data_IF_323705988833
#
_entry.id   IF_323705988833
#
_cell.length_a   1.000
_cell.length_b   1.000
_cell.length_c   1.000
_cell.angle_alpha   90.00
_cell.angle_beta   90.00
_cell.angle_gamma   90.00
#
_symmetry.space_group_name_H-M   'P 1'
#
loop_
_entity.id
_entity.type
_entity.pdbx_description
1 polymer ?
#
# COMPACT_ATOMS: atom_id res chain seq x y z
N UNK A 1 -34.83 -33.15 47.02
CA UNK A 1 -34.09 -33.02 45.59
C UNK A 1 -34.61 -32.52 44.65
N UNK A 2 -36.58 -32.74 44.37
CA UNK A 2 -37.01 -32.50 43.15
C UNK A 2 -37.28 -30.80 42.64
N UNK A 3 -37.01 -29.93 43.63
CA UNK A 3 -36.81 -28.66 43.31
C UNK A 3 -35.70 -27.96 42.75
N UNK A 4 -34.59 -28.98 43.03
CA UNK A 4 -33.10 -28.39 42.51
C UNK A 4 -33.10 -28.44 41.12
N UNK A 5 -33.56 -29.85 40.75
CA UNK A 5 -33.48 -30.55 39.16
C UNK A 5 -34.49 -29.77 38.47
N UNK A 6 -35.51 -29.31 38.72
CA UNK A 6 -36.77 -27.98 37.99
C UNK A 6 -35.84 -27.00 38.23
N UNK A 7 -35.54 -26.54 39.26
CA UNK A 7 -34.55 -25.45 38.45
C UNK A 7 -33.52 -25.32 37.91
N UNK A 8 -32.28 -26.67 37.78
CA UNK A 8 -31.47 -26.56 36.52
C UNK A 8 -31.97 -26.74 35.21
N UNK A 9 -33.06 -27.30 35.02
CA UNK A 9 -33.93 -27.55 33.83
C UNK A 9 -34.53 -26.40 33.27
N UNK A 10 -35.15 -25.37 34.06
CA UNK A 10 -35.48 -24.13 33.68
C UNK A 10 -34.44 -23.18 33.09
N UNK A 11 -33.33 -23.17 34.05
CA UNK A 11 -31.88 -22.36 33.29
C UNK A 11 -31.75 -23.23 32.56
N UNK A 12 -30.87 -24.68 31.53
CA UNK A 12 -31.06 -25.08 30.72
C UNK A 12 -31.49 -24.91 29.69
N UNK A 13 -33.06 -24.99 29.70
CA UNK A 13 -33.87 -24.25 28.72
C UNK A 13 -33.83 -23.02 28.32
N UNK A 14 -34.05 -21.98 29.36
CA UNK A 14 -33.42 -20.24 29.16
C UNK A 14 -32.37 -20.51 28.08
N UNK A 15 -31.14 -21.22 28.67
CA UNK A 15 -30.45 -20.85 27.72
C UNK A 15 -30.16 -21.37 26.23
N UNK A 16 -30.46 -22.16 26.33
CA UNK A 16 -31.29 -23.02 24.83
C UNK A 16 -32.09 -21.68 24.10
N UNK A 17 -33.29 -21.43 24.69
CA UNK A 17 -34.05 -20.18 24.48
C UNK A 17 -33.48 -19.03 23.77
N UNK A 18 -31.92 -18.63 24.84
CA UNK A 18 -31.41 -17.25 24.45
C UNK A 18 -30.54 -17.46 23.19
N UNK A 19 -29.76 -19.43 23.17
CA UNK A 19 -28.77 -19.31 21.98
C UNK A 19 -29.48 -18.53 21.07
N UNK A 20 -30.78 -19.81 20.47
CA UNK A 20 -32.05 -20.14 19.84
C UNK A 20 -31.98 -18.78 19.27
N UNK A 21 -32.33 -18.05 20.59
CA UNK A 21 -32.71 -16.15 20.01
C UNK A 21 -31.82 -15.20 19.75
N UNK A 22 -30.43 -15.66 19.72
CA UNK A 22 -28.89 -14.85 19.36
C UNK A 22 -28.76 -15.30 18.12
N UNK A 23 -28.57 -16.87 18.18
CA UNK A 23 -28.31 -17.57 16.60
C UNK A 23 -29.27 -16.66 15.92
N UNK A 24 -30.55 -16.95 15.89
CA UNK A 24 -31.82 -16.05 14.85
C UNK A 24 -31.40 -14.58 14.79
N UNK A 25 -31.03 -13.93 15.95
CA UNK A 25 -30.69 -12.58 15.95
C UNK A 25 -29.57 -12.48 15.09
N UNK A 26 -28.42 -13.19 14.70
CA UNK A 26 -27.13 -13.27 13.79
C UNK A 26 -27.25 -13.46 12.38
N UNK A 27 -28.45 -14.42 12.23
CA UNK A 27 -28.77 -14.85 11.18
C UNK A 27 -30.14 -13.86 10.22
N UNK A 28 -30.16 -12.88 11.22
CA UNK A 28 -31.58 -11.79 10.20
C UNK A 28 -30.42 -11.10 9.60
N UNK A 29 -30.05 -11.30 8.26
CA UNK A 29 -29.49 -10.30 7.34
C UNK A 29 -29.77 -8.78 7.77
N UNK A 30 -29.37 -8.07 8.27
CA UNK A 30 -29.87 -6.31 8.32
C UNK A 30 -29.59 -5.90 6.68
N UNK A 31 -30.12 -5.26 6.67
CA UNK A 31 -30.62 -4.44 5.58
C UNK A 31 -29.88 -3.42 5.21
N UNK A 32 -29.93 -3.44 3.90
CA UNK A 32 -28.18 -2.52 3.27
C UNK A 32 -28.15 -1.24 3.98
N UNK A 33 -29.27 -0.04 3.61
CA UNK A 33 -29.80 0.87 4.04
C UNK A 33 -29.22 0.59 6.15
N UNK A 34 -29.62 -0.14 6.74
CA UNK A 34 -29.64 -0.25 7.73
C UNK A 34 -28.30 0.02 8.36
N UNK A 35 -27.07 -1.26 7.94
CA UNK A 35 -25.98 -1.18 7.42
C UNK A 35 -25.22 -0.07 7.18
N UNK A 36 -25.47 0.70 6.47
CA UNK A 36 -24.76 2.23 5.63
C UNK A 36 -24.93 2.92 6.67
N UNK A 37 -26.24 3.05 7.19
CA UNK A 37 -27.09 4.22 8.15
C UNK A 37 -25.91 3.88 9.66
N UNK A 38 -25.88 2.66 9.60
CA UNK A 38 -25.14 2.70 11.50
C UNK A 38 -23.83 2.78 10.88
N UNK A 39 -22.84 2.48 10.05
CA UNK A 39 -21.55 2.49 9.77
C UNK A 39 -21.39 4.45 9.51
N UNK A 40 -22.39 5.15 9.00
CA UNK A 40 -21.91 6.49 8.63
C UNK A 40 -22.43 7.15 9.95
N UNK A 41 -23.44 6.42 10.69
CA UNK A 41 -23.36 7.18 12.40
C UNK A 41 -22.29 7.32 13.25
N UNK A 42 -21.67 5.86 13.31
CA UNK A 42 -20.78 5.39 14.08
C UNK A 42 -19.45 4.83 14.11
N UNK A 43 -18.77 5.07 12.54
CA UNK A 43 -17.47 5.01 12.07
C UNK A 43 -17.57 6.17 11.68
N UNK A 44 -15.94 7.06 12.06
CA UNK A 44 -15.14 8.43 11.41
C UNK A 44 -14.65 7.24 10.63
N UNK A 45 -15.28 7.93 9.00
CA UNK A 45 -14.07 6.88 7.85
C UNK A 45 -13.13 7.85 7.40
N UNK A 46 -11.83 7.78 7.45
CA UNK A 46 -10.63 8.60 7.10
C UNK A 46 -10.78 8.81 5.33
N UNK A 47 -10.24 9.81 5.47
CA UNK A 47 -10.33 10.49 3.93
C UNK A 47 -11.11 11.38 3.48
N UNK A 48 -12.46 11.22 4.29
CA UNK A 48 -13.44 11.59 3.72
C UNK A 48 -14.34 13.07 4.68
N UNK A 49 -14.88 13.52 3.95
CA UNK A 49 -16.18 14.64 4.34
C UNK A 49 -16.81 13.54 5.12
N UNK A 50 -17.44 13.79 6.45
CA UNK A 50 -18.63 12.44 6.95
C UNK A 50 -19.99 13.02 6.40
N UNK A 51 -19.88 14.16 6.10
CA UNK A 51 -21.60 14.62 5.37
C UNK A 51 -22.06 14.04 4.27
N UNK A 52 -22.78 13.34 4.07
CA UNK A 52 -22.92 12.49 2.79
C UNK A 52 -22.67 12.15 2.04
N UNK A 53 -21.99 10.70 3.13
CA UNK A 53 -21.51 9.65 2.90
C UNK A 53 -22.62 8.31 2.53
N UNK A 54 -22.30 7.72 1.47
CA UNK A 54 -23.43 6.72 0.80
C UNK A 54 -22.64 5.47 1.20
N UNK A 55 -21.74 4.91 1.55
CA UNK A 55 -20.87 3.65 1.27
C UNK A 55 -21.70 2.59 0.74
N UNK A 56 -21.18 1.82 -0.38
CA UNK A 56 -21.83 0.76 -0.87
C UNK A 56 -21.36 -0.82 0.57
N UNK A 57 -22.73 -1.31 0.43
CA UNK A 57 -22.83 -2.22 1.08
C UNK A 57 -22.33 -3.43 0.60
N UNK A 58 -20.89 -4.34 0.76
CA UNK A 58 -20.42 -5.10 0.52
C UNK A 58 -21.52 -6.35 0.79
N UNK A 59 -21.44 -7.30 -0.22
CA UNK A 59 -22.46 -9.03 -0.08
C UNK A 59 -21.31 -9.66 0.40
N UNK A 60 -20.39 -10.02 -0.78
CA UNK A 60 -19.16 -10.90 -0.70
C UNK A 60 -18.07 -10.22 -1.91
N UNK A 61 -17.05 -10.96 -1.90
CA UNK A 61 -16.34 -10.73 -3.41
C UNK A 61 -15.61 -12.16 -3.15
N UNK A 62 -14.63 -12.23 -4.54
CA UNK A 62 -14.01 -13.45 -4.67
C UNK A 62 -12.84 -12.81 -6.06
N UNK A 63 -11.94 -13.30 -6.65
CA UNK A 63 -11.22 -13.44 -7.32
C UNK A 63 -10.62 -12.01 -7.54
N UNK A 64 -11.40 -10.90 -8.27
CA UNK A 64 -10.83 -9.79 -8.61
C UNK A 64 -12.35 -8.67 -8.07
N UNK A 65 -13.18 -9.38 -7.92
CA UNK A 65 -14.70 -8.91 -7.88
C UNK A 65 -15.12 -8.29 -6.12
N UNK A 66 -16.22 -7.70 -6.37
CA UNK A 66 -16.59 -7.02 -5.36
C UNK A 66 -18.37 -7.24 -5.82
N UNK A 67 -18.92 -8.01 -4.50
CA UNK A 67 -20.43 -7.92 -5.26
C UNK A 67 -21.39 -7.09 -4.04
N UNK A 68 -22.07 -6.35 -4.25
CA UNK A 68 -23.24 -5.66 -3.59
C UNK A 68 -24.18 -6.14 -2.89
N UNK A 69 -25.43 -6.11 -2.34
CA UNK A 69 -26.27 -6.37 -1.87
C UNK A 69 -27.14 -6.43 -2.72
N UNK A 70 -27.48 -5.74 -3.83
CA UNK A 70 -27.93 -5.62 -5.16
C UNK A 70 -27.59 -6.51 -5.76
N UNK A 71 -26.74 -6.89 -5.79
CA UNK A 71 -26.10 -7.85 -6.82
C UNK A 71 -25.06 -7.76 -8.05
N UNK A 72 -24.84 -5.96 -7.52
CA UNK A 72 -24.13 -5.54 -8.79
C UNK A 72 -22.52 -5.63 -8.46
N UNK A 73 -21.79 -6.01 -9.52
CA UNK A 73 -20.63 -6.81 -9.45
C UNK A 73 -19.27 -5.61 -9.66
N UNK A 74 -17.88 -5.25 -9.25
CA UNK A 74 -17.67 -4.19 -9.48
C UNK A 74 -16.04 -4.69 -9.65
N UNK A 75 -15.35 -4.84 -10.66
CA UNK A 75 -13.82 -5.38 -10.92
C UNK A 75 -13.20 -4.50 -10.17
N UNK A 76 -12.09 -4.73 -9.10
CA UNK A 76 -11.24 -3.78 -8.29
C UNK A 76 -9.99 -4.04 -9.25
N UNK A 77 -10.22 -2.64 -9.41
CA UNK A 77 -8.55 -1.87 -10.48
C UNK A 77 -7.45 -1.86 -9.78
N UNK A 78 -8.00 -1.32 -8.16
CA UNK A 78 -7.14 -0.44 -7.67
C UNK A 78 -6.34 -1.29 -6.09
N UNK A 79 -7.07 -2.90 -6.27
CA UNK A 79 -6.44 -3.73 -5.01
C UNK A 79 -7.14 -3.08 -3.94
N UNK A 80 -8.19 -2.39 -3.65
CA UNK A 80 -8.70 -1.37 -2.68
C UNK A 80 -7.27 -0.47 -2.36
N UNK A 81 -6.44 -0.65 -1.81
CA UNK A 81 -5.37 0.46 -1.97
C UNK A 81 -4.02 -0.38 -1.66
N UNK A 82 -3.89 -0.53 -3.04
CA UNK A 82 -3.20 -1.86 -3.34
C UNK A 82 -2.55 -2.99 -2.36
N UNK A 83 -3.19 -3.33 -2.07
CA UNK A 83 -3.54 -4.44 -1.05
C UNK A 83 -4.00 -5.85 -0.91
N UNK A 84 -4.83 -6.12 -1.95
CA UNK A 84 -5.21 -7.32 -2.31
C UNK A 84 -5.10 -7.75 -3.53
N UNK A 85 -3.64 -8.48 -3.06
CA UNK A 85 -2.66 -8.72 -3.96
C UNK A 85 -3.30 -10.17 -4.65
N UNK A 86 -3.10 -11.28 -4.10
CA UNK A 86 -3.83 -12.44 -4.06
C UNK A 86 -4.97 -12.17 -4.23
N UNK A 87 -5.73 -11.56 -4.57
CA UNK A 87 -7.72 -11.58 -4.42
C UNK A 87 -8.37 -12.00 -3.69
N UNK A 88 -10.18 -11.83 -3.83
CA UNK A 88 -10.54 -12.12 -2.55
C UNK A 88 -10.89 -13.83 -2.07
N UNK A 89 -11.03 -14.17 -1.23
CA UNK A 89 -11.97 -15.15 -0.74
C UNK A 89 -10.86 -16.15 -1.16
N UNK A 90 -9.36 -15.87 -1.27
CA UNK A 90 -8.57 -16.98 -1.51
C UNK A 90 -8.69 -17.96 -0.23
N UNK A 91 -9.20 -19.23 -0.83
CA UNK A 91 -9.27 -20.40 0.21
C UNK A 91 -7.35 -20.39 1.00
N UNK A 92 -6.25 -20.63 0.43
CA UNK A 92 -5.50 -21.08 1.21
C UNK A 92 -5.27 -20.07 2.27
N UNK A 93 -5.29 -18.41 2.02
CA UNK A 93 -5.02 -17.82 3.55
C UNK A 93 -6.30 -17.97 4.51
N UNK A 94 -7.58 -18.09 4.00
CA UNK A 94 -8.55 -19.20 4.66
C UNK A 94 -8.18 -20.07 6.23
N UNK A 95 -7.97 -20.91 5.33
CA UNK A 95 -8.07 -22.10 5.62
C UNK A 95 -6.79 -22.33 6.42
N UNK A 96 -5.19 -20.98 6.21
CA UNK A 96 -4.86 -21.48 6.86
C UNK A 96 -4.38 -20.30 8.73
N UNK A 97 -5.84 -19.28 7.99
CA UNK A 97 -5.91 -18.57 9.47
C UNK A 97 -6.86 -19.74 10.26
N UNK A 98 -8.01 -20.40 10.39
CA UNK A 98 -8.30 -21.07 10.53
C UNK A 98 -8.11 -22.06 11.14
N UNK A 99 -6.89 -22.69 10.83
CA UNK A 99 -5.75 -23.79 11.47
C UNK A 99 -4.96 -23.14 12.36
N UNK A 100 -4.51 -21.97 12.37
CA UNK A 100 -3.75 -21.35 13.54
C UNK A 100 -4.67 -20.87 14.61
N UNK A 101 -5.81 -20.44 14.09
CA UNK A 101 -6.86 -20.00 15.20
C UNK A 101 -7.61 -21.39 16.19
N UNK A 102 -7.34 -22.88 15.26
CA UNK A 102 -7.54 -23.44 16.36
C UNK A 102 -6.71 -24.15 17.36
N UNK A 103 -4.95 -23.47 16.70
CA UNK A 103 -4.43 -23.75 17.50
C UNK A 103 -4.03 -22.62 18.91
N UNK A 104 -3.96 -21.33 18.97
CA UNK A 104 -3.98 -20.47 19.12
C UNK A 104 -4.19 -19.03 18.72
N UNK A 105 -5.15 -18.04 19.00
CA UNK A 105 -4.92 -16.69 17.86
C UNK A 105 -3.81 -15.71 18.22
N UNK A 106 -3.46 -15.67 19.52
CA UNK A 106 -2.17 -15.04 20.21
C UNK A 106 -1.21 -15.51 21.15
N UNK A 107 -0.19 -15.08 20.93
CA UNK A 107 0.96 -14.96 22.01
C UNK A 107 2.49 -14.21 21.36
N UNK A 108 2.74 -13.44 22.94
CA UNK A 108 3.78 -12.06 22.82
C UNK A 108 4.26 -12.44 21.93
N UNK A 109 5.56 -11.69 21.16
CA UNK A 109 6.54 -11.96 21.01
C UNK A 109 7.57 -12.35 21.16
N UNK A 110 8.02 -12.09 22.26
CA UNK A 110 9.06 -13.34 23.29
C UNK A 110 8.80 -14.91 22.86
N UNK A 111 7.79 -15.29 23.06
CA UNK A 111 7.34 -16.78 22.83
C UNK A 111 7.13 -17.33 21.30
N UNK A 112 8.18 -18.21 21.15
CA UNK A 112 8.14 -19.30 19.65
C UNK A 112 7.17 -19.00 18.88
N UNK A 113 6.28 -18.89 17.91
CA UNK A 113 5.18 -19.26 17.26
C UNK A 113 5.54 -19.53 15.90
N UNK A 114 5.38 -20.95 15.27
CA UNK A 114 5.57 -21.53 14.39
C UNK A 114 5.79 -20.54 13.14
N UNK A 115 4.27 -19.88 12.82
CA UNK A 115 3.70 -19.13 11.46
C UNK A 115 4.73 -17.86 11.46
N UNK A 116 4.71 -17.24 12.48
CA UNK A 116 6.05 -15.98 12.91
C UNK A 116 7.33 -16.97 11.75
N UNK A 117 7.94 -17.66 13.15
CA UNK A 117 9.20 -17.94 12.64
C UNK A 117 8.91 -18.39 10.81
N UNK A 118 8.37 -19.37 9.86
CA UNK A 118 8.22 -19.30 9.21
C UNK A 118 7.85 -18.31 7.91
N UNK A 119 7.30 -17.36 8.60
CA UNK A 119 7.06 -15.97 7.87
C UNK A 119 8.29 -15.23 7.50
N UNK A 120 9.12 -15.31 8.34
CA UNK A 120 10.34 -14.46 8.61
C UNK A 120 11.29 -14.79 8.27
N UNK A 121 11.56 -16.63 8.05
CA UNK A 121 12.50 -16.96 7.15
C UNK A 121 12.18 -17.40 5.95
N UNK A 122 11.02 -17.43 5.46
CA UNK A 122 10.48 -17.51 3.84
C UNK A 122 10.83 -15.75 3.40
N UNK A 123 10.47 -14.92 4.20
CA UNK A 123 11.00 -13.77 3.71
C UNK A 123 12.64 -13.59 3.53
N UNK A 124 13.28 -13.91 4.62
CA UNK A 124 14.45 -13.48 4.38
C UNK A 124 15.63 -14.42 3.25
N UNK A 125 14.98 -15.91 3.22
CA UNK A 125 15.58 -17.11 2.11
C UNK A 125 15.16 -16.41 0.79
N UNK A 126 14.37 -15.42 0.45
CA UNK A 126 14.17 -14.80 -1.31
C UNK A 126 15.13 -13.45 -1.04
N UNK A 127 16.21 -12.80 -0.13
CA UNK A 127 16.41 -11.61 -0.37
C UNK A 127 18.09 -12.12 -0.46
N UNK A 128 18.66 -10.94 -0.92
CA UNK A 128 20.10 -10.82 -0.58
C UNK A 128 20.47 -11.38 0.61
N UNK A 129 21.77 -12.24 0.70
CA UNK A 129 22.56 -12.40 2.08
C UNK A 129 22.68 -11.82 2.94
N UNK A 130 22.86 -10.02 2.36
CA UNK A 130 23.01 -9.09 3.19
C UNK A 130 22.01 -8.77 4.18
N UNK A 131 20.66 -9.40 4.17
CA UNK A 131 19.97 -8.87 5.19
C UNK A 131 19.59 -10.00 6.28
N UNK A 132 19.46 -9.56 7.07
CA UNK A 132 19.17 -10.45 8.23
C UNK A 132 18.09 -11.35 9.25
N UNK A 133 17.35 -9.99 9.35
CA UNK A 133 16.11 -10.07 10.83
C UNK A 133 14.75 -9.40 10.30
N UNK A 134 13.51 -9.57 10.51
CA UNK A 134 12.47 -9.15 10.10
C UNK A 134 11.82 -8.47 11.54
N UNK A 135 11.55 -7.02 11.46
CA UNK A 135 10.72 -6.65 12.87
C UNK A 135 9.11 -6.36 12.37
N UNK A 136 7.96 -7.34 12.89
CA UNK A 136 7.42 -7.13 12.52
C UNK A 136 6.13 -6.07 13.10
N UNK A 137 4.80 -5.60 12.43
CA UNK A 137 4.35 -4.28 12.49
C UNK A 137 2.90 -4.75 12.60
N UNK A 138 2.35 -3.99 12.32
CA UNK A 138 0.59 -4.15 12.14
C UNK A 138 0.11 -3.33 11.00
N UNK A 139 1.17 -2.82 10.52
CA UNK A 139 0.95 -2.22 9.11
C UNK A 139 2.30 -0.85 8.86
N UNK A 140 2.35 -0.81 7.69
CA UNK A 140 2.90 0.25 7.02
C UNK A 140 3.37 1.68 7.81
N UNK A 141 2.59 2.38 8.35
CA UNK A 141 2.93 3.26 9.23
C UNK A 141 3.86 2.76 10.25
N UNK A 142 3.32 1.73 11.49
CA UNK A 142 4.23 1.57 12.19
C UNK A 142 5.66 1.07 11.50
N UNK A 143 5.26 0.21 10.66
CA UNK A 143 6.79 -0.63 9.41
C UNK A 143 8.00 0.82 9.43
N UNK A 144 7.28 2.23 9.18
CA UNK A 144 8.22 3.51 8.64
C UNK A 144 8.89 3.87 10.30
N UNK A 145 7.52 3.88 11.53
CA UNK A 145 7.79 4.36 12.54
C UNK A 145 9.18 3.77 13.27
N UNK A 146 9.06 2.10 13.02
CA UNK A 146 10.15 1.49 13.68
C UNK A 146 11.76 1.61 12.84
N UNK A 147 11.19 1.59 11.65
CA UNK A 147 12.26 1.81 10.83
C UNK A 147 13.44 2.88 10.91
N UNK A 148 12.12 4.42 10.90
CA UNK A 148 13.23 5.62 11.63
C UNK A 148 13.81 5.69 13.21
N UNK A 149 13.17 4.74 13.88
CA UNK A 149 13.69 4.68 14.97
C UNK A 149 15.08 3.18 15.44
N UNK A 150 14.92 2.50 14.80
CA UNK A 150 15.91 1.53 14.14
C UNK A 150 17.24 2.28 13.34
N UNK A 151 16.97 3.38 12.35
CA UNK A 151 18.02 3.77 11.47
C UNK A 151 18.81 5.19 12.12
N UNK A 152 17.96 5.77 13.38
CA UNK A 152 18.21 6.88 14.86
C UNK A 152 19.07 5.94 15.84
N UNK A 153 18.54 4.83 16.25
CA UNK A 153 19.87 3.68 17.45
C UNK A 153 21.16 3.56 16.48
N UNK A 154 20.94 3.14 15.77
CA UNK A 154 22.24 2.17 14.61
C UNK A 154 22.89 3.68 14.56
N UNK A 155 22.36 4.65 14.08
CA UNK A 155 23.59 5.69 13.40
C UNK A 155 24.06 6.89 14.82
N UNK A 156 23.12 6.44 15.64
CA UNK A 156 23.15 7.91 16.60
C UNK A 156 23.08 8.65 16.18
N UNK A 157 22.04 9.43 15.08
CA UNK A 157 21.67 10.73 14.74
C UNK A 157 20.27 10.35 14.50
N UNK A 158 20.15 12.14 14.20
CA UNK A 158 19.20 12.65 14.77
C UNK A 158 17.95 12.57 13.45
N UNK A 159 18.58 13.29 12.23
CA UNK A 159 17.96 13.94 11.45
C UNK A 159 17.23 12.61 10.15
N UNK A 160 16.37 12.88 9.59
CA UNK A 160 15.39 12.00 8.50
C UNK A 160 14.76 12.53 7.29
N UNK A 161 15.45 12.04 5.94
CA UNK A 161 14.98 13.10 5.23
C UNK A 161 13.87 12.11 4.24
N UNK A 162 12.85 12.98 3.42
CA UNK A 162 12.24 12.19 2.65
C UNK A 162 11.85 12.77 1.26
N UNK A 163 10.71 12.84 0.11
CA UNK A 163 10.62 13.34 -0.45
C UNK A 163 9.48 13.50 -0.96
N UNK A 164 9.41 15.35 -1.40
CA UNK A 164 7.98 15.46 -1.65
C UNK A 164 7.50 14.65 -2.13
N UNK A 165 5.84 14.97 -2.56
CA UNK A 165 5.38 13.76 -3.12
C UNK A 165 5.03 12.76 -2.67
N UNK A 166 5.35 12.05 -1.74
CA UNK A 166 5.30 10.90 -0.83
C UNK A 166 4.55 10.65 0.16
N UNK A 167 4.21 9.47 0.38
CA UNK A 167 3.30 8.87 1.43
C UNK A 167 3.57 7.51 2.57
N UNK A 168 4.07 8.30 3.90
CA UNK A 168 4.81 7.02 4.74
C UNK A 168 3.76 6.62 5.83
N UNK A 169 3.02 7.23 5.59
CA UNK A 169 1.70 6.92 6.54
C UNK A 169 1.34 8.33 7.56
N UNK A 170 0.13 7.71 8.69
CA UNK A 170 -0.44 9.01 9.17
C UNK A 170 -0.47 8.84 11.03
N UNK A 171 0.71 8.38 11.05
CA UNK A 171 1.20 8.24 12.46
C UNK A 171 2.17 9.53 12.26
N UNK A 172 2.75 10.34 13.54
CA UNK A 172 3.41 11.28 14.23
C UNK A 172 4.78 11.37 12.84
N UNK A 173 5.72 10.17 13.26
CA UNK A 173 6.94 10.20 12.32
C UNK A 173 7.03 9.94 11.11
N UNK A 174 5.88 8.91 10.88
CA UNK A 174 5.94 8.23 9.41
C UNK A 174 4.87 9.91 8.70
N UNK A 175 3.98 10.42 9.22
CA UNK A 175 3.13 11.52 8.56
C UNK A 175 3.80 12.62 8.19
N UNK A 176 5.04 13.15 9.21
CA UNK A 176 5.94 14.44 8.78
C UNK A 176 6.77 13.79 7.86
N UNK A 177 7.52 12.70 7.75
CA UNK A 177 8.13 12.63 6.38
C UNK A 177 6.96 12.13 5.39
N UNK A 178 6.05 12.15 5.24
CA UNK A 178 4.85 12.25 4.33
C UNK A 178 4.83 13.28 3.36
N UNK A 179 5.33 13.79 2.13
CA UNK A 179 5.87 14.56 1.06
C UNK A 179 4.49 15.57 0.45
N UNK A 180 3.42 15.34 1.14
CA UNK A 180 1.54 16.10 0.38
C UNK A 180 1.06 16.19 1.54
N UNK A 181 -0.28 17.01 0.92
CA UNK A 181 -1.03 17.92 1.81
C UNK A 181 -1.30 16.80 3.19
N UNK A 182 -1.51 15.76 3.05
CA UNK A 182 -2.15 15.01 4.63
C UNK A 182 -0.95 14.99 5.64
N UNK A 183 0.22 15.82 5.09
CA UNK A 183 0.98 16.38 6.60
C UNK A 183 0.77 17.60 7.49
N UNK A 184 -0.23 18.38 6.83
CA UNK A 184 -0.88 19.79 6.92
C UNK A 184 -1.64 19.44 8.29
N UNK A 185 -2.31 17.86 8.54
CA UNK A 185 -3.04 17.50 9.93
C UNK A 185 -1.86 17.32 11.21
N UNK A 186 -0.64 17.25 10.92
CA UNK A 186 0.53 17.39 11.95
C UNK A 186 0.96 18.56 12.20
N UNK A 187 0.68 19.32 11.61
CA UNK A 187 1.59 20.71 12.18
C UNK A 187 1.43 21.11 13.21
N UNK A 188 2.55 21.98 13.45
CA UNK A 188 3.87 21.79 13.16
C UNK A 188 4.68 20.64 13.62
N UNK A 189 5.37 20.82 12.53
CA UNK A 189 5.91 19.46 12.40
C UNK A 189 7.41 19.24 12.96
N UNK A 190 7.35 17.93 13.70
CA UNK A 190 8.35 17.31 14.35
C UNK A 190 9.76 18.00 13.73
N UNK A 191 10.66 18.89 14.73
CA UNK A 191 12.05 19.30 14.45
C UNK A 191 12.80 17.76 14.02
N UNK A 192 13.42 18.08 12.83
CA UNK A 192 14.52 16.54 12.48
C UNK A 192 14.02 15.96 10.66
N UNK A 193 12.52 16.39 10.76
CA UNK A 193 12.36 15.78 9.31
C UNK A 193 12.55 16.77 8.43
N UNK A 194 12.98 16.37 7.18
CA UNK A 194 13.28 17.76 6.35
C UNK A 194 12.75 16.54 5.02
N UNK A 195 12.07 17.47 3.98
CA UNK A 195 11.99 17.36 2.76
C UNK A 195 12.83 17.64 1.70
N UNK A 196 13.18 17.02 0.91
CA UNK A 196 13.53 17.13 -0.26
C UNK A 196 12.66 17.02 -1.88
N UNK A 197 13.03 17.84 -2.63
CA UNK A 197 12.64 17.74 -4.15
C UNK A 197 13.13 16.39 -5.04
N UNK A 198 12.15 15.39 -5.09
CA UNK A 198 12.78 14.28 -5.86
C UNK A 198 12.29 14.39 -7.89
N UNK A 199 12.77 13.36 -8.83
CA UNK A 199 12.04 13.58 -9.95
C UNK A 199 10.43 13.16 -10.35
N UNK A 200 10.16 14.00 -10.52
CA UNK A 200 8.69 13.73 -11.60
C UNK A 200 8.78 14.11 -13.15
N UNK A 201 9.14 13.24 -14.16
CA UNK A 201 9.57 14.12 -15.23
C UNK A 201 8.76 14.86 -16.08
N UNK A 202 7.37 13.58 -15.73
CA UNK A 202 6.18 14.63 -17.08
C UNK A 202 6.08 16.17 -16.43
N UNK A 203 5.72 16.11 -14.97
CA UNK A 203 5.40 17.36 -14.33
C UNK A 203 6.72 18.46 -14.39
N UNK A 204 7.74 18.05 -14.60
CA UNK A 204 9.44 18.80 -14.68
C UNK A 204 8.87 19.92 -15.65
N UNK A 205 9.62 21.37 -15.15
CA UNK A 205 9.38 22.44 -16.23
C UNK A 205 10.82 22.45 -16.10
N UNK A 206 11.37 21.82 -16.09
CA UNK A 206 13.03 22.32 -16.30
C UNK A 206 13.18 20.79 -17.71
N UNK A 207 14.22 21.81 -18.57
CA UNK A 207 14.36 21.23 -19.94
C UNK A 207 15.43 19.98 -19.32
N UNK A 208 15.36 18.86 -20.11
CA UNK A 208 16.62 18.14 -19.94
C UNK A 208 16.65 17.56 -21.30
N UNK A 209 18.18 17.06 -21.76
CA UNK A 209 18.29 16.92 -23.11
C UNK A 209 18.22 15.34 -22.63
N UNK A 210 18.44 14.16 -22.18
CA UNK A 210 18.05 13.06 -21.52
C UNK A 210 17.94 12.21 -19.99
N UNK A 211 17.01 11.27 -19.82
CA UNK A 211 16.85 11.08 -18.66
C UNK A 211 18.08 10.48 -17.35
N UNK A 212 19.62 10.72 -18.15
CA UNK A 212 20.54 10.64 -17.40
C UNK A 212 21.27 12.52 -16.94
N UNK A 213 20.53 13.22 -17.42
CA UNK A 213 20.97 14.56 -17.08
C UNK A 213 19.55 14.69 -16.08
N UNK A 214 18.79 14.59 -16.40
CA UNK A 214 17.46 14.79 -14.92
C UNK A 214 17.97 13.87 -13.87
N UNK A 215 18.38 12.64 -13.77
CA UNK A 215 18.56 12.21 -12.89
C UNK A 215 19.72 12.83 -11.97
N UNK A 216 21.02 13.23 -13.06
CA UNK A 216 22.58 14.06 -12.48
C UNK A 216 22.01 15.34 -11.86
N UNK A 217 21.03 15.58 -12.09
CA UNK A 217 20.46 17.14 -11.58
C UNK A 217 20.16 17.38 -10.11
N UNK A 218 19.01 15.61 -9.69
CA UNK A 218 18.21 15.34 -8.67
C UNK A 218 19.17 14.92 -7.58
N UNK A 219 19.71 14.18 -8.14
CA UNK A 219 21.04 13.98 -7.47
C UNK A 219 22.38 14.91 -6.71
N UNK A 220 22.25 15.54 -7.73
CA UNK A 220 23.55 16.37 -7.59
C UNK A 220 22.77 17.80 -6.10
N UNK A 221 21.40 17.63 -6.48
CA UNK A 221 20.75 18.80 -5.34
C UNK A 221 20.44 18.30 -4.30
N UNK A 222 19.67 16.87 -4.07
CA UNK A 222 20.28 16.22 -3.15
C UNK A 222 21.19 16.17 -2.32
N UNK A 223 22.12 15.96 -2.76
CA UNK A 223 23.57 16.00 -2.29
C UNK A 223 24.35 17.37 -1.49
N UNK A 224 23.70 18.41 -2.33
CA UNK A 224 24.07 19.33 -2.04
C UNK A 224 23.10 20.18 -0.54
N UNK A 225 21.95 19.56 -0.74
CA UNK A 225 21.01 19.76 0.54
C UNK A 225 21.76 18.87 1.61
N UNK A 226 22.11 17.68 0.97
CA UNK A 226 22.43 16.35 2.64
C UNK A 226 23.57 17.23 3.36
N UNK A 227 24.76 17.93 2.57
CA UNK A 227 25.63 18.78 2.71
C UNK A 227 25.19 20.37 3.84
N UNK A 228 24.09 20.57 3.50
CA UNK A 228 23.50 21.99 4.06
C UNK A 228 22.77 21.33 5.10
N UNK A 229 22.17 20.32 5.35
CA UNK A 229 21.49 19.43 6.31
C UNK A 229 22.60 19.35 7.34
N UNK A 230 23.99 18.80 6.79
CA UNK A 230 25.02 18.21 8.09
C UNK A 230 25.29 16.54 7.81
N UNK A 231 25.39 16.41 7.06
CA UNK A 231 25.18 14.68 6.14
C UNK A 231 25.68 13.95 7.39
N UNK A 232 26.55 14.22 8.32
CA UNK A 232 26.89 13.93 9.54
C UNK A 232 25.60 13.41 10.77
N UNK A 233 24.99 14.52 10.49
CA UNK A 233 23.50 14.41 11.37
C UNK A 233 22.10 13.88 11.19
N UNK A 234 22.25 13.05 9.61
CA UNK A 234 20.93 12.52 8.95
C UNK A 234 21.46 10.97 9.58
N UNK A 235 20.22 10.62 9.70
CA UNK A 235 20.30 9.39 10.14
C UNK A 235 19.55 8.21 8.88
N UNK A 236 18.72 8.67 8.16
CA UNK A 236 18.19 8.02 7.31
C UNK A 236 17.66 8.63 5.83
N UNK A 237 17.61 8.52 5.01
CA UNK A 237 16.91 8.69 3.97
C UNK A 237 15.61 7.83 3.79
N UNK A 238 14.31 8.17 3.84
CA UNK A 238 13.66 6.84 3.32
C UNK A 238 12.75 7.93 2.39
N UNK A 239 12.39 6.52 1.19
CA UNK A 239 11.59 7.09 -0.33
C UNK A 239 10.75 5.39 -0.65
N UNK A 240 9.70 5.81 -1.42
CA UNK A 240 9.06 5.29 -1.96
C UNK A 240 10.10 4.59 -3.22
N UNK A 241 10.06 3.18 -3.19
CA UNK A 241 10.85 2.65 -4.51
C UNK A 241 10.16 3.14 -6.08
N UNK A 242 9.12 3.02 -5.72
CA UNK A 242 8.09 3.63 -6.87
C UNK A 242 6.83 4.30 -6.60
N UNK A 243 6.72 5.42 -6.07
CA UNK A 243 5.79 6.30 -5.93
C UNK A 243 4.56 5.78 -5.88
N UNK A 244 4.00 5.68 -4.28
CA UNK A 244 2.62 4.97 -4.67
C UNK A 244 1.36 6.32 -4.93
N UNK A 245 0.83 6.09 -4.14
CA UNK A 245 -0.39 7.13 -3.91
C UNK A 245 -0.72 8.62 -4.60
N UNK A 246 0.71 9.33 -4.48
CA UNK A 246 1.02 10.49 -5.22
C UNK A 246 1.35 10.43 -6.90
N UNK A 247 0.99 9.46 -7.18
CA UNK A 247 0.45 9.39 -9.02
C UNK A 247 1.38 8.52 -9.40
N UNK A 248 1.85 7.53 -8.86
CA UNK A 248 3.04 6.29 -9.45
C UNK A 248 3.75 6.69 -10.22
N UNK A 249 4.67 7.30 -9.17
CA UNK A 249 5.84 8.08 -10.34
C UNK A 249 7.27 7.07 -10.05
N UNK A 250 7.69 6.60 -11.54
CA UNK A 250 8.71 6.00 -11.67
C UNK A 250 10.07 6.78 -12.09
N UNK A 251 10.63 6.44 -10.94
CA UNK A 251 12.14 7.79 -11.18
C UNK A 251 13.10 7.31 -12.43
N UNK A 252 13.49 8.60 -12.58
CA UNK A 252 14.74 7.77 -13.74
C UNK A 252 15.49 6.85 -13.51
N UNK A 253 15.98 6.04 -14.08
CA UNK A 253 16.74 4.43 -14.38
C UNK A 253 17.53 4.47 -13.14
N UNK A 254 18.52 5.47 -13.20
CA UNK A 254 19.75 5.62 -12.40
C UNK A 254 19.68 6.39 -10.94
N UNK A 255 18.80 7.14 -10.85
CA UNK A 255 18.11 7.83 -10.09
C UNK A 255 18.65 7.00 -8.49
N UNK A 256 17.61 6.15 -8.04
CA UNK A 256 17.76 5.47 -6.78
C UNK A 256 19.84 4.81 -6.74
N UNK A 257 20.48 4.97 -7.31
CA UNK A 257 21.62 4.18 -7.03
C UNK A 257 22.33 5.37 -7.03
N UNK A 258 22.23 6.86 -7.56
CA UNK A 258 22.80 8.14 -6.80
C UNK A 258 22.38 8.45 -5.12
N UNK A 259 21.17 8.16 -5.10
CA UNK A 259 20.51 8.23 -3.63
C UNK A 259 21.34 7.06 -3.00
N UNK A 260 21.47 6.22 -3.18
CA UNK A 260 22.54 4.96 -2.42
C UNK A 260 23.82 5.31 -2.06
N UNK A 261 24.45 6.19 -3.29
CA UNK A 261 25.75 6.80 -3.33
C UNK A 261 26.04 7.93 -2.39
N UNK A 262 24.76 8.78 -2.19
CA UNK A 262 24.82 9.84 -1.18
C UNK A 262 24.82 9.07 0.19
N UNK A 263 23.91 8.30 0.43
CA UNK A 263 23.88 7.53 1.68
C UNK A 263 25.08 7.32 1.93
N UNK A 264 25.77 6.33 1.36
CA UNK A 264 27.45 5.61 1.58
C UNK A 264 27.84 6.48 1.70
N UNK A 265 28.19 7.61 1.04
CA UNK A 265 29.09 8.44 1.19
C UNK A 265 29.04 9.63 2.05
N UNK A 266 27.92 9.49 2.71
CA UNK A 266 27.40 10.55 4.45
C UNK A 266 27.37 9.28 5.37
N UNK A 267 27.44 7.74 5.35
CA UNK A 267 27.14 7.07 7.03
C UNK A 267 25.69 7.40 6.87
N UNK A 268 24.72 7.54 5.54
CA UNK A 268 23.21 7.91 6.32
C UNK A 268 22.82 6.28 5.57
N UNK A 269 21.65 5.73 6.53
CA UNK A 269 20.57 4.42 6.01
C UNK A 269 19.99 5.11 5.34
N UNK A 270 19.50 4.11 4.08
CA UNK A 270 19.06 4.10 2.99
C UNK A 270 17.47 3.45 3.40
N UNK A 271 16.54 3.84 3.21
CA UNK A 271 15.19 3.25 4.07
C UNK A 271 14.60 2.91 2.36
N UNK A 272 14.02 1.68 1.95
CA UNK A 272 13.07 1.69 0.56
C UNK A 272 11.44 1.90 1.56
N UNK A 273 10.91 2.12 1.35
CA UNK A 273 9.50 2.19 1.41
C UNK A 273 8.61 1.00 0.62
N UNK A 274 8.38 0.05 0.99
CA UNK A 274 7.97 -0.95 -0.11
C UNK A 274 6.75 -1.43 0.02
N UNK A 275 5.85 -0.96 0.83
CA UNK A 275 4.58 -0.87 1.44
C UNK A 275 3.61 -0.67 0.51
N UNK A 276 3.67 -0.13 -0.78
CA UNK A 276 2.44 -0.40 -1.71
C UNK A 276 3.23 -0.84 -3.18
N UNK A 277 4.58 -0.98 -3.50
CA UNK A 277 5.28 -1.33 -4.66
C UNK A 277 5.75 -2.79 -3.98
N UNK A 278 5.91 -3.25 -3.10
CA UNK A 278 6.58 -4.30 -3.10
C UNK A 278 5.71 -5.88 -3.52
N UNK A 279 6.05 -6.76 -2.77
CA UNK A 279 5.39 -8.29 -3.42
C UNK A 279 4.56 -8.28 -4.41
N UNK A 280 5.62 -8.48 -5.13
CA UNK A 280 5.60 -8.25 -6.68
C UNK A 280 4.85 -7.29 -7.67
N UNK A 281 4.30 -6.64 -6.44
CA UNK A 281 3.15 -5.35 -7.41
C UNK A 281 3.78 -4.82 -8.80
N UNK A 282 5.38 -4.84 -9.07
CA UNK A 282 6.07 -4.41 -10.17
C UNK A 282 6.66 -5.18 -11.04
N UNK A 283 5.95 -6.56 -10.63
CA UNK A 283 7.62 -7.49 -11.61
C UNK A 283 8.46 -8.32 -10.74
N UNK A 284 8.50 -8.18 -9.49
CA UNK A 284 9.82 -8.77 -8.67
C UNK A 284 9.18 -8.37 -7.12
N UNK A 285 10.10 -9.61 -6.06
CA UNK A 285 9.57 -9.28 -4.65
C UNK A 285 9.31 -7.99 -4.35
N UNK A 286 10.43 -7.13 -4.54
CA UNK A 286 10.39 -5.73 -3.81
C UNK A 286 10.55 -4.81 -4.85
N UNK A 287 10.33 -3.86 -5.01
CA UNK A 287 10.56 -2.57 -6.36
C UNK A 287 11.61 -2.54 -6.58
N UNK A 288 12.63 -2.26 -5.42
CA UNK A 288 14.22 -1.64 -5.28
C UNK A 288 14.49 -2.88 -6.42
N UNK A 289 14.17 -3.67 -6.70
CA UNK A 289 14.95 -5.13 -6.96
C UNK A 289 14.99 -5.13 -8.84
N UNK A 290 13.99 -3.98 -9.27
CA UNK A 290 14.20 -3.40 -10.57
C UNK A 290 15.26 -2.62 -11.02
N UNK A 291 15.63 -2.00 -10.09
CA UNK A 291 16.60 -0.60 -10.02
C UNK A 291 17.96 -0.75 -9.37
N UNK A 292 18.36 -2.19 -9.37
CA UNK A 292 20.00 -2.79 -9.27
C UNK A 292 20.36 -1.67 -8.06
N UNK A 293 19.65 -1.30 -7.00
CA UNK A 293 19.97 -1.10 -5.68
C UNK A 293 19.54 -1.98 -4.58
N UNK A 294 20.34 -1.71 -3.43
CA UNK A 294 20.41 -2.59 -2.15
C UNK A 294 20.21 -1.49 -0.88
N UNK A 295 19.00 -0.96 -0.43
CA UNK A 295 18.73 -0.49 0.51
C UNK A 295 19.56 -1.23 2.20
N UNK A 296 19.45 -0.65 3.57
CA UNK A 296 19.56 -0.79 4.67
C UNK A 296 18.60 -1.58 5.33
N UNK A 297 17.19 -1.16 5.27
CA UNK A 297 16.12 -0.88 5.62
C UNK A 297 15.09 -1.16 4.48
N UNK A 298 14.02 -2.48 4.38
CA UNK A 298 12.92 -2.63 3.53
C UNK A 298 12.05 -2.13 4.77
N UNK A 299 10.99 -1.33 4.10
CA UNK A 299 9.54 -1.55 4.96
C UNK A 299 8.38 -2.23 4.32
N UNK A 300 7.44 -3.06 4.94
CA UNK A 300 6.57 -3.63 4.27
C UNK A 300 5.30 -3.15 4.94
N UNK A 301 3.76 -3.88 4.42
CA UNK A 301 2.71 -3.98 4.35
C UNK A 301 2.10 -4.55 3.43
N UNK A 302 0.72 -4.42 3.71
CA UNK A 302 0.18 -4.80 2.06
C UNK A 302 -0.35 -6.17 1.94
N UNK A 303 0.24 -5.93 0.49
CA UNK A 303 0.85 -7.68 0.00
C UNK A 303 1.76 -9.22 0.40
N UNK A 304 2.02 -8.29 1.94
CA UNK A 304 2.68 -9.09 2.70
C UNK A 304 1.34 -10.56 3.00
N UNK A 305 0.60 -10.43 3.26
CA UNK A 305 -0.51 -11.32 3.45
C UNK A 305 -2.03 -10.81 2.66
N UNK A 306 -1.93 -9.63 1.82
CA UNK A 306 -3.11 -9.81 0.63
C UNK A 306 -4.10 -9.05 1.61
N UNK A 307 -4.04 -8.14 2.87
CA UNK A 307 -5.35 -7.63 3.62
C UNK A 307 -6.16 -8.27 4.34
N UNK A 308 -5.36 -9.82 4.27
CA UNK A 308 -6.17 -10.60 5.38
C UNK A 308 -6.68 -10.81 6.76
N UNK A 309 -5.11 -10.35 6.91
CA UNK A 309 -5.46 -9.46 8.68
C UNK A 309 -4.37 -8.70 8.38
N UNK A 310 -4.37 -7.47 9.71
CA UNK A 310 -3.34 -5.97 9.33
C UNK A 310 -1.99 -6.85 9.86
N UNK A 311 -0.93 -6.50 9.28
CA UNK A 311 0.41 -6.87 9.54
C UNK A 311 1.51 -6.10 8.58
N UNK A 312 2.46 -5.64 9.20
CA UNK A 312 3.43 -5.04 8.50
C UNK A 312 5.02 -5.13 9.25
N UNK A 313 5.88 -4.86 8.75
CA UNK A 313 7.38 -4.97 9.22
C UNK A 313 8.33 -3.94 8.39
N UNK A 314 9.37 -4.04 9.11
CA UNK A 314 10.89 -3.89 8.44
C UNK A 314 11.90 -5.15 8.09
N UNK A 315 12.43 -5.00 7.47
CA UNK A 315 13.51 -6.09 7.09
C UNK A 315 14.84 -5.21 7.52
N UNK A 316 15.88 -5.61 8.28
CA UNK A 316 17.06 -5.08 7.94
C UNK A 316 18.33 -5.68 7.80
N UNK A 317 19.42 -5.52 7.74
CA UNK A 317 20.63 -5.81 7.18
C UNK A 317 21.32 -6.71 7.74
N UNK A 318 22.21 -7.20 7.92
CA UNK A 318 23.00 -8.39 8.88
C UNK A 318 23.54 -7.66 9.87
N UNK A 319 24.03 -6.11 9.68
CA UNK A 319 25.52 -5.47 10.12
C UNK A 319 24.44 -4.39 11.26
N UNK A 320 22.78 -4.05 11.11
CA UNK A 320 21.73 -3.20 11.79
C UNK A 320 21.35 -4.47 12.75
N UNK A 321 21.19 -5.63 12.48
CA UNK A 321 20.54 -6.89 13.23
C UNK A 321 21.49 -6.90 14.28
N UNK A 322 22.34 -7.00 14.16
CA UNK A 322 23.74 -7.52 15.31
C UNK A 322 24.27 -6.49 16.20
N UNK A 323 23.85 -5.11 15.47
CA UNK A 323 23.97 -4.64 16.70
C UNK A 323 23.24 -4.34 17.72
N UNK A 324 22.16 -4.71 17.55
CA UNK A 324 20.98 -5.39 18.53
C UNK A 324 21.10 -6.52 19.15
N UNK A 325 22.40 -7.10 19.16
CA UNK A 325 22.82 -8.25 20.05
C UNK A 325 23.36 -7.80 21.23
N UNK A 326 24.26 -6.60 21.66
CA UNK A 326 24.40 -5.68 22.80
C UNK A 326 23.46 -4.73 22.84
N UNK A 327 22.97 -4.28 22.41
CA UNK A 327 22.15 -3.09 22.43
C UNK A 327 20.61 -3.43 22.23
N UNK A 328 19.89 -2.59 23.33
CA UNK A 328 18.70 -2.89 23.54
C UNK A 328 18.10 -2.17 22.64
N UNK A 329 17.01 -3.12 21.56
CA UNK A 329 15.86 -2.45 20.34
C UNK A 329 15.04 -2.32 21.58
N UNK A 330 14.60 -0.64 21.29
CA UNK A 330 13.92 0.02 22.32
C UNK A 330 12.65 0.40 20.91
N UNK A 331 12.12 -0.76 20.11
CA UNK A 331 10.74 -0.92 19.13
C UNK A 331 9.77 -2.26 20.39
N UNK A 332 8.82 -1.93 20.08
CA UNK A 332 7.94 -2.64 20.49
C UNK A 332 6.22 -2.46 20.29
N UNK A 333 5.82 -3.41 19.92
CA UNK A 333 4.19 -3.60 19.44
C UNK A 333 3.58 -4.47 20.24
N UNK A 334 2.35 -4.34 20.90
CA UNK A 334 1.38 -5.67 21.19
C UNK A 334 0.98 -6.90 20.58
N UNK A 335 0.45 -6.06 19.39
CA UNK A 335 0.45 -7.63 18.25
C UNK A 335 1.73 -7.50 17.39
N UNK A 336 2.91 -7.14 17.33
CA UNK A 336 3.73 -7.70 16.85
C UNK A 336 4.57 -8.92 16.45
N UNK A 337 4.35 -9.42 14.93
CA UNK A 337 4.00 -10.93 14.53
C UNK A 337 3.25 -12.04 14.84
N UNK A 338 1.54 -10.90 14.76
CA UNK A 338 0.23 -11.75 15.06
C UNK A 338 0.51 -12.88 14.35
N UNK A 339 0.48 -14.36 15.46
CA UNK A 339 0.08 -15.71 14.92
C UNK A 339 -0.56 -15.56 13.29
N UNK A 340 -1.71 -15.24 13.36
CA UNK A 340 -2.80 -15.32 12.55
C UNK A 340 -2.52 -14.40 11.42
N UNK A 341 -1.88 -13.41 11.53
CA UNK A 341 -1.50 -12.51 10.69
C UNK A 341 -0.01 -13.14 9.84
N UNK A 342 0.53 -13.76 10.63
CA UNK A 342 1.48 -14.42 10.34
C UNK A 342 1.63 -15.84 9.13
N UNK A 343 0.64 -16.63 9.80
CA UNK A 343 -0.13 -17.51 9.24
C UNK A 343 -0.85 -17.69 8.18
N UNK A 344 -1.21 -16.13 7.52
CA UNK A 344 -2.16 -15.56 6.40
C UNK A 344 -0.66 -15.75 5.47
N UNK A 345 0.26 -14.63 5.92
CA UNK A 345 1.47 -14.01 5.21
C UNK A 345 2.03 -15.81 4.67
N UNK A 346 2.03 -16.38 5.16
CA UNK A 346 2.61 -17.75 4.96
C UNK A 346 2.24 -18.13 3.80
N UNK A 347 0.84 -18.54 4.07
CA UNK A 347 0.19 -18.49 2.72
C UNK A 347 0.35 -18.26 1.94
N UNK A 348 0.04 -16.81 1.74
CA UNK A 348 0.20 -15.48 0.81
C UNK A 348 1.55 -15.81 -0.04
N UNK A 349 2.64 -16.14 0.76
CA UNK A 349 4.15 -16.67 0.40
C UNK A 349 4.44 -17.48 -0.69
N UNK A 350 4.01 -18.39 -0.43
CA UNK A 350 3.56 -19.94 -0.65
C UNK A 350 2.56 -19.79 -2.28
N UNK A 351 1.50 -19.26 -1.95
CA UNK A 351 0.68 -19.07 -3.08
C UNK A 351 1.51 -18.19 -3.93
N UNK A 352 1.85 -16.93 -3.82
CA UNK A 352 2.90 -16.25 -4.96
C UNK A 352 3.95 -17.08 -5.78
N UNK A 353 4.37 -17.95 -4.55
CA UNK A 353 6.16 -18.56 -5.04
C UNK A 353 4.88 -19.89 -6.15
N UNK A 354 4.62 -20.59 -5.55
CA UNK A 354 3.41 -21.58 -6.48
C UNK A 354 2.96 -20.74 -7.60
N UNK A 355 2.13 -19.75 -7.49
CA UNK A 355 1.68 -19.78 -8.82
C UNK A 355 2.56 -18.54 -9.88
N UNK A 356 3.50 -18.45 -9.73
CA UNK A 356 4.43 -17.86 -10.57
C UNK A 356 4.71 -16.62 -10.37
N UNK A 357 3.36 -16.08 -9.49
CA UNK A 357 3.22 -14.64 -9.36
C UNK A 357 4.40 -13.67 -10.33
N UNK A 358 5.51 -13.50 -10.21
CA UNK A 358 6.47 -12.93 -10.74
C UNK A 358 6.48 -12.58 -12.21
N UNK A 359 6.79 -13.89 -12.71
CA UNK A 359 6.39 -14.14 -14.18
C UNK A 359 4.68 -13.55 -14.54
N UNK A 360 4.08 -14.21 -13.75
CA UNK A 360 2.52 -13.94 -14.53
C UNK A 360 2.63 -11.95 -13.91
N UNK A 361 2.66 -11.53 -12.88
CA UNK A 361 2.87 -9.73 -13.37
C UNK A 361 3.40 -9.15 -14.33
N UNK A 362 4.36 -9.52 -14.48
CA UNK A 362 5.63 -9.30 -16.01
C UNK A 362 4.95 -9.24 -17.31
N UNK A 363 4.12 -10.50 -17.44
CA UNK A 363 3.33 -10.79 -18.48
C UNK A 363 2.08 -9.98 -18.76
N UNK A 364 1.08 -10.00 -17.83
CA UNK A 364 0.39 -9.65 -17.66
C UNK A 364 0.18 -7.54 -17.37
N UNK A 365 1.45 -7.33 -16.73
CA UNK A 365 1.58 -5.94 -16.62
C UNK A 365 2.33 -5.53 -18.05
N UNK A 366 2.97 -5.97 -18.58
CA UNK A 366 3.17 -5.82 -20.09
C UNK A 366 2.12 -5.33 -20.65
N UNK A 367 1.20 -6.54 -21.10
CA UNK A 367 -0.28 -6.15 -21.53
C UNK A 367 -1.24 -5.48 -21.03
N UNK A 368 -1.19 -4.68 -20.10
CA UNK A 368 -1.56 -3.33 -19.33
C UNK A 368 -1.16 -2.69 -19.59
N UNK A 369 0.31 -2.18 -19.58
CA UNK A 369 0.77 -1.26 -20.55
C UNK A 369 0.54 -0.87 -21.82
N UNK A 370 0.97 -1.83 -22.65
CA UNK A 370 0.54 -1.81 -24.08
C UNK A 370 -1.25 -1.04 -24.05
N UNK A 371 -2.11 -2.07 -23.28
CA UNK A 371 -3.27 -1.26 -23.79
C UNK A 371 -3.60 0.26 -22.83
N UNK A 372 -2.57 0.55 -22.31
CA UNK A 372 -2.96 2.12 -21.44
C UNK A 372 -2.10 2.98 -22.45
N UNK A 373 -0.78 2.49 -23.32
CA UNK A 373 -0.58 3.54 -24.06
C UNK A 373 -1.77 3.69 -26.02
N UNK A 374 -2.10 2.72 -25.89
CA UNK A 374 -3.32 2.65 -27.05
C UNK A 374 -4.48 3.24 -26.58
N UNK A 375 -5.03 3.43 -25.28
CA UNK A 375 -5.77 4.41 -24.52
C UNK A 375 -5.16 6.21 -24.81
N UNK A 376 -3.99 6.00 -24.16
CA UNK A 376 -3.02 7.22 -24.10
C UNK A 376 -3.04 7.98 -26.09
N UNK A 377 -3.08 7.34 -26.88
CA UNK A 377 -3.22 7.43 -28.28
C UNK A 377 -4.31 7.96 -28.82
N UNK A 378 -5.06 7.24 -28.38
CA UNK A 378 -7.00 7.37 -28.61
C UNK A 378 -7.50 9.11 -27.77
N UNK A 379 -7.24 9.24 -26.19
CA UNK A 379 -8.06 10.22 -26.06
C UNK A 379 -6.89 11.28 -25.96
N UNK A 380 -7.63 12.27 -25.67
CA UNK A 380 -6.49 13.81 -25.73
C UNK A 380 -6.66 13.85 -24.29
N UNK A 381 -7.40 13.66 -23.29
CA UNK A 381 -7.45 14.01 -22.00
C UNK A 381 -6.60 13.22 -21.07
N UNK A 382 -5.59 12.14 -21.51
CA UNK A 382 -4.54 11.58 -21.28
C UNK A 382 -3.31 12.22 -21.86
N UNK A 383 -2.24 13.08 -20.91
CA UNK A 383 -1.13 13.51 -20.77
C UNK A 383 -0.34 12.47 -20.85
N UNK A 384 -0.52 11.38 -19.35
CA UNK A 384 0.64 10.48 -19.19
C UNK A 384 0.43 9.13 -19.03
N UNK A 385 0.89 8.03 -19.31
CA UNK A 385 0.85 6.97 -18.78
C UNK A 385 1.89 6.03 -18.18
N UNK A 386 1.99 5.60 -16.41
CA UNK A 386 3.60 5.64 -16.39
C UNK A 386 2.71 3.75 -15.90
N UNK A 387 3.80 2.94 -16.04
CA UNK A 387 3.38 1.48 -15.12
C UNK A 387 4.79 0.63 -15.55
N UNK A 388 4.49 -0.10 -13.92
CA UNK A 388 5.67 -1.13 -13.51
C UNK A 388 4.86 -2.13 -13.15
N UNK A 389 5.22 -3.23 -14.00
CA UNK A 389 4.36 -4.58 -13.77
C UNK A 389 2.75 -4.26 -13.51
N UNK A 390 1.93 -4.95 -13.08
CA UNK A 390 0.40 -3.93 -12.47
C UNK A 390 0.53 -3.07 -11.66
N UNK A 391 0.99 -2.48 -11.53
CA UNK A 391 1.20 -0.82 -11.09
C UNK A 391 1.33 0.31 -12.26
N UNK A 392 0.00 1.05 -12.39
CA UNK A 392 0.70 2.07 -13.32
C UNK A 392 -0.67 2.77 -13.04
N UNK A 393 -0.55 4.19 -13.70
CA UNK A 393 -1.43 5.53 -13.64
C UNK A 393 -1.30 6.31 -14.66
N UNK A 394 -2.73 7.05 -15.02
CA UNK A 394 -3.37 7.63 -15.88
C UNK A 394 -3.16 9.17 -15.49
N UNK A 395 -2.34 10.09 -15.96
CA UNK A 395 -2.65 11.32 -15.97
C UNK A 395 -3.20 12.09 -16.73
N UNK A 396 -4.31 12.69 -16.39
CA UNK A 396 -5.25 13.59 -17.04
C UNK A 396 -4.59 15.16 -16.91
N UNK A 397 -4.84 15.21 -18.18
CA UNK A 397 -4.68 16.79 -18.61
C UNK A 397 -6.05 17.59 -19.14
N UNK A 398 -5.75 19.01 -19.23
CA UNK A 398 -6.28 19.48 -20.12
C UNK A 398 -6.05 20.21 -21.86
N UNK A 399 -4.45 19.98 -21.56
CA UNK A 399 -3.95 19.92 -22.67
C UNK A 399 -2.04 19.22 -22.67
N UNK A 400 -2.28 18.25 -23.69
CA UNK A 400 -0.96 18.19 -23.64
C UNK A 400 0.58 18.55 -23.72
N UNK A 401 0.52 19.65 -24.67
CA UNK A 401 1.27 20.29 -25.55
C UNK A 401 1.60 21.25 -24.07
N UNK A 402 1.07 22.19 -23.31
CA UNK A 402 1.54 22.81 -21.83
C UNK A 402 1.34 21.57 -20.52
N UNK A 403 1.23 20.44 -20.90
CA UNK A 403 0.76 19.39 -19.51
C UNK A 403 0.50 20.29 -18.46
N UNK A 404 -1.07 21.22 -18.62
CA UNK A 404 -1.59 21.68 -18.05
C UNK A 404 -2.77 20.10 -17.46
N UNK A 405 -2.51 20.46 -15.96
CA UNK A 405 -3.26 19.04 -15.36
C UNK A 405 -4.86 19.47 -15.45
N UNK A 406 -5.45 18.28 -15.83
CA UNK A 406 -7.40 18.44 -16.01
C UNK A 406 -7.36 19.24 -14.66
N UNK A 407 -7.11 19.02 -13.34
CA UNK A 407 -7.53 19.76 -12.00
C UNK A 407 -6.18 19.98 -11.16
N UNK A 408 -5.70 21.49 -10.58
CA UNK A 408 -4.88 21.38 -9.99
C UNK A 408 -4.08 21.21 -8.85
N UNK A 409 -3.06 20.94 -8.42
CA UNK A 409 -2.64 20.27 -7.50
C UNK A 409 -3.06 20.71 -6.39
N UNK A 410 -3.63 19.61 -4.95
CA UNK A 410 -4.47 19.79 -4.03
C UNK A 410 -5.85 20.71 -4.14
N UNK A 411 -6.59 20.82 -5.46
CA UNK A 411 -7.96 21.37 -5.54
C UNK A 411 -8.27 20.91 -6.44
N UNK A 412 -9.84 20.63 -6.18
CA UNK A 412 -10.49 19.83 -7.16
C UNK A 412 -12.12 20.77 -6.97
N UNK A 413 -12.21 22.10 -6.67
CA UNK A 413 -13.38 23.03 -6.23
C UNK A 413 -14.56 22.62 -7.49
N UNK A 414 -14.19 21.91 -8.12
CA UNK A 414 -15.62 21.50 -8.98
C UNK A 414 -15.53 20.08 -9.17
N UNK A 415 -15.48 19.36 -8.38
CA UNK A 415 -15.56 18.03 -8.16
C UNK A 415 -14.96 16.82 -9.70
N UNK A 416 -14.35 17.39 -10.32
CA UNK A 416 -14.22 16.91 -11.90
C UNK A 416 -13.58 15.37 -11.79
N UNK A 417 -12.47 14.99 -10.66
CA UNK A 417 -11.81 13.92 -10.76
C UNK A 417 -12.58 12.76 -10.03
N UNK A 418 -13.59 13.36 -8.83
CA UNK A 418 -14.82 12.97 -8.27
C UNK A 418 -15.67 12.42 -9.10
N UNK A 419 -16.43 12.98 -9.84
CA UNK A 419 -17.09 12.43 -11.42
C UNK A 419 -16.83 11.86 -11.89
N UNK A 420 -15.27 11.79 -12.10
CA UNK A 420 -14.88 10.62 -13.03
C UNK A 420 -14.89 9.53 -12.51
N UNK A 421 -14.20 9.49 -11.13
CA UNK A 421 -14.44 8.13 -10.51
C UNK A 421 -15.80 7.35 -10.50
N UNK A 422 -16.50 8.53 -9.82
CA UNK A 422 -17.94 7.68 -9.76
C UNK A 422 -18.98 7.37 -11.53
N UNK A 423 -18.29 7.80 -12.17
CA UNK A 423 -18.38 6.94 -13.50
C UNK A 423 -18.00 5.90 -13.97
N UNK A 424 -16.78 5.62 -13.63
CA UNK A 424 -16.12 4.13 -13.57
C UNK A 424 -16.66 3.37 -12.84
N UNK A 425 -16.96 3.71 -11.41
CA UNK A 425 -17.58 2.88 -10.62
C UNK A 425 -19.43 2.53 -10.86
N UNK A 426 -20.02 3.59 -11.44
CA UNK A 426 -21.33 3.03 -12.25
C UNK A 426 -21.17 2.00 -13.22
N UNK A 427 -19.97 2.01 -13.50
CA UNK A 427 -19.92 0.88 -15.01
C UNK A 427 -19.14 -0.54 -14.42
N UNK A 428 -19.09 -0.43 -13.24
CA UNK A 428 -18.85 -1.51 -12.09
C UNK A 428 -16.75 -1.36 -12.24
N UNK A 429 -16.19 -0.84 -12.79
CA UNK A 429 -15.07 -0.38 -12.81
C UNK A 429 -14.43 0.17 -11.33
N UNK A 430 -13.81 -0.31 -10.21
CA UNK A 430 -13.82 0.16 -8.82
C UNK A 430 -12.60 0.64 -9.18
N UNK A 431 -11.77 1.89 -8.66
CA UNK A 431 -10.53 2.58 -8.49
C UNK A 431 -10.88 3.88 -8.19
N UNK A 432 -9.58 4.68 -7.33
CA UNK A 432 -9.38 5.64 -7.14
C UNK A 432 -8.39 6.59 -7.75
N UNK A 433 -8.72 8.25 -7.52
CA UNK A 433 -7.78 8.95 -8.04
C UNK A 433 -7.18 9.70 -7.03
N UNK A 434 -5.55 10.10 -6.93
CA UNK A 434 -5.01 10.94 -6.27
C UNK A 434 -4.57 12.07 -7.35
N UNK A 435 -5.43 13.71 -6.70
CA UNK A 435 -4.94 14.69 -7.94
C UNK A 435 -5.57 14.05 -9.41
N UNK A 436 -4.92 14.72 -10.22
CA UNK A 436 -5.45 14.34 -11.50
C UNK A 436 -5.10 12.83 -12.19
N UNK A 437 -4.16 12.02 -11.33
CA UNK A 437 -4.16 10.97 -11.39
C UNK A 437 -5.05 9.90 -11.19
N UNK A 438 -5.73 8.58 -12.39
CA UNK A 438 -6.43 7.69 -12.05
C UNK A 438 -5.44 6.79 -11.83
N UNK A 439 -5.49 5.35 -10.54
CA UNK A 439 -5.04 4.47 -10.19
C UNK A 439 -5.43 3.08 -10.94
N UNK A 440 -4.42 2.62 -11.48
CA UNK A 440 -4.72 0.97 -12.28
C UNK A 440 -3.80 0.05 -11.73
N UNK A 441 -3.87 -0.49 -10.75
CA UNK A 441 -3.18 -1.75 -9.79
C UNK A 441 -4.03 -2.76 -9.43
N UNK A 442 -4.81 -3.94 -10.33
CA UNK A 442 -5.66 -4.26 -10.11
C UNK A 442 -5.12 -5.83 -9.29
N UNK A 443 -5.43 -6.63 -8.54
CA UNK A 443 -5.39 -7.92 -7.89
C UNK A 443 -4.11 -8.45 -8.64
N UNK A 444 -3.04 -8.77 -7.91
CA UNK A 444 -1.81 -9.39 -9.00
C UNK A 444 -2.51 -11.06 -9.65
N UNK A 445 -3.32 -11.69 -10.01
CA UNK A 445 -4.10 -12.44 -10.20
C UNK A 445 -4.66 -11.96 -11.54
N UNK A 446 -5.09 -10.94 -11.79
CA UNK A 446 -6.04 -10.28 -12.80
C UNK A 446 -5.15 -11.33 -14.32
N UNK A 447 -6.59 -11.73 -15.09
CA UNK A 447 -5.86 -12.00 -16.64
C UNK A 447 -6.28 -11.26 -17.46
N UNK A 448 -5.13 -11.56 -18.74
CA UNK A 448 -5.22 -10.52 -20.12
C UNK A 448 -6.64 -10.24 -20.61
N UNK A 449 -7.77 -11.31 -20.64
CA UNK A 449 -8.73 -11.02 -20.88
C UNK A 449 -9.80 -10.18 -20.18
N UNK A 450 -9.14 -10.10 -18.74
CA UNK A 450 -10.28 -9.49 -17.62
C UNK A 450 -9.20 -8.08 -17.81
N UNK A 451 -8.23 -7.76 -17.96
CA UNK A 451 -7.80 -6.45 -18.29
C UNK A 451 -8.97 -5.87 -19.48
N UNK A 452 -8.48 -6.16 -20.50
CA UNK A 452 -9.63 -5.93 -21.68
C UNK A 452 -10.59 -5.91 -21.86
N UNK A 453 -11.53 -6.31 -20.87
CA UNK A 453 -12.77 -5.90 -20.35
C UNK A 453 -13.16 -5.07 -19.10
N UNK A 454 -12.42 -4.58 -18.57
CA UNK A 454 -12.40 -3.75 -17.61
C UNK A 454 -11.61 -2.28 -18.58
N UNK A 455 -10.69 -2.30 -19.40
CA UNK A 455 -10.07 -1.07 -19.73
C UNK A 455 -10.94 -0.56 -20.84
N UNK A 456 -12.32 -1.43 -21.40
CA UNK A 456 -13.24 -0.92 -22.30
C UNK A 456 -14.34 0.18 -21.95
N UNK A 457 -15.00 -0.59 -20.57
CA UNK A 457 -15.57 0.74 -19.54
C UNK A 457 -14.37 2.08 -19.19
N UNK A 458 -13.48 1.85 -19.25
CA UNK A 458 -12.49 3.22 -19.14
C UNK A 458 -12.21 3.61 -20.53
N UNK A 459 -12.42 3.15 -21.34
CA UNK A 459 -12.17 4.21 -22.80
C UNK A 459 -13.55 4.89 -22.63
N UNK A 460 -14.96 4.17 -22.82
CA UNK A 460 -15.79 4.66 -22.26
C UNK A 460 -16.28 6.08 -21.83
N UNK A 461 -15.42 5.95 -20.70
CA UNK A 461 -15.55 7.14 -19.33
C UNK A 461 -14.38 8.52 -20.39
N UNK A 462 -13.51 7.86 -20.35
CA UNK A 462 -13.26 8.72 -21.09
C UNK A 462 -12.99 9.49 -22.42
N UNK A 463 -13.58 8.87 -22.87
CA UNK A 463 -14.25 9.56 -24.11
C UNK A 463 -15.30 10.44 -23.71
N UNK A 464 -15.87 10.49 -22.69
CA UNK A 464 -16.54 11.67 -21.90
C UNK A 464 -16.12 12.41 -21.49
N UNK A 465 -14.69 12.01 -20.40
CA UNK A 465 -14.17 12.96 -20.58
C UNK A 465 -13.52 13.83 -21.43
N UNK A 466 -12.69 13.40 -22.34
CA UNK A 466 -12.55 14.36 -23.82
C UNK A 466 -13.36 15.18 -24.48
N UNK A 467 -15.36 14.82 -24.15
CA UNK A 467 -15.80 15.66 -24.77
C UNK A 467 -16.22 16.92 -24.13
N UNK A 468 -16.48 16.69 -22.60
CA UNK A 468 -16.98 17.36 -21.28
C UNK A 468 -15.74 18.37 -20.67
N UNK A 469 -14.34 18.27 -20.47
CA UNK A 469 -14.03 18.59 -20.43
C UNK A 469 -12.64 19.57 -20.78
N UNK A 470 -12.79 19.02 -22.13
CA UNK A 470 -11.49 19.53 -22.99
C UNK A 470 -12.39 20.52 -23.74
#
# INVERSE_FOLDING_TARGET
MPAFTQVLSAIVWLSIEIYGLLKKSLEENMDAKEIAKMQTENVLLGWSKQGGLNPIVVDHAEGIYIYDTDGKRYADMSSEQVNVNAGYANKEMTEAIKAQLDKFAYVQGSWGAESRAKLAKSIIDHLPDCFGKVFFTNGGADANENAIKIARMFTGRFKVMSQYRSYHGSTFGAGNLTGEPRHFALEPAIPGFIHFRGPYSYQEKLHFESEDEECAYYVDKLREQVIFEGGDRIAAIILETVVGSNGIIIYPKNYLKGVRKICDEFGIMMICDEVMAGWYRTGKMFAYMNFDVTPDIITFAKGVNSGYIPLGGCIVKNEIAHFFDDKYLSCGLTYSGHPLACAAGVACQEFYIRNNIEAHVQKTGKHLGEKLEELKAKHKCIGDVRYIGLFSGIELVKDRTTREPLVPWGQDPKGIMGAIIKELKSRGFFTYSHENVIIVAPPLIITEAQIDEELEKMDEVLSIVDEKYL
#
